data_IF_355156440687
#
_entry.id   IF_355156440687
#
_cell.length_a   1.000
_cell.length_b   1.000
_cell.length_c   1.000
_cell.angle_alpha   90.00
_cell.angle_beta   90.00
_cell.angle_gamma   90.00
#
_symmetry.space_group_name_H-M   'P 1'
#
loop_
_entity.id
_entity.type
_entity.pdbx_description
1 polymer ?
#
# COMPACT_ATOMS: atom_id res chain seq x y z
N UNK A 1 8.67 48.43 -60.53
CA UNK A 1 10.03 48.12 -60.24
C UNK A 1 10.70 47.72 -59.09
N UNK A 2 11.37 46.03 -58.61
CA UNK A 2 11.62 45.41 -58.21
C UNK A 2 10.93 45.45 -56.42
N UNK A 3 10.28 44.31 -56.29
CA UNK A 3 11.42 42.94 -56.28
C UNK A 3 11.74 42.74 -54.96
N UNK A 4 10.96 41.96 -54.84
CA UNK A 4 12.29 41.08 -53.18
C UNK A 4 10.98 39.78 -52.81
N UNK A 5 11.00 38.93 -52.89
CA UNK A 5 10.52 37.69 -52.48
C UNK A 5 11.81 37.10 -51.56
N UNK A 6 11.33 36.95 -50.35
CA UNK A 6 11.98 36.35 -49.62
C UNK A 6 11.08 35.40 -48.87
N UNK A 7 10.81 34.30 -49.21
CA UNK A 7 10.37 33.07 -48.33
C UNK A 7 11.47 32.32 -47.55
N UNK A 8 11.02 32.83 -45.92
CA UNK A 8 11.62 31.95 -45.06
C UNK A 8 10.96 30.79 -44.92
N UNK A 9 11.24 30.00 -45.51
CA UNK A 9 10.63 28.59 -44.65
C UNK A 9 11.36 27.83 -43.84
N UNK A 10 11.27 28.63 -42.64
CA UNK A 10 11.37 28.14 -41.46
C UNK A 10 10.58 26.76 -40.69
N UNK A 11 11.13 25.66 -41.54
CA UNK A 11 10.39 24.08 -40.83
C UNK A 11 10.48 24.07 -39.67
N UNK A 12 9.90 24.85 -38.58
CA UNK A 12 9.89 23.78 -37.02
C UNK A 12 9.88 22.59 -37.42
N UNK A 13 10.87 21.78 -37.17
CA UNK A 13 10.48 20.66 -36.39
C UNK A 13 10.06 20.53 -35.17
N UNK A 14 9.19 20.69 -35.14
CA UNK A 14 8.49 20.40 -33.92
C UNK A 14 8.87 19.19 -33.15
N UNK A 15 10.13 18.85 -32.39
CA UNK A 15 10.68 18.04 -31.63
C UNK A 15 9.15 17.63 -30.63
N UNK A 16 8.80 16.73 -30.71
CA UNK A 16 7.81 15.40 -30.68
C UNK A 16 8.48 14.72 -29.28
N UNK A 17 8.56 15.80 -28.44
CA UNK A 17 9.37 14.92 -27.40
C UNK A 17 8.61 13.79 -26.99
N UNK A 18 8.88 12.33 -27.15
CA UNK A 18 8.43 11.65 -26.92
C UNK A 18 7.84 11.33 -25.19
N UNK A 19 6.76 11.73 -25.12
CA UNK A 19 5.51 11.30 -24.10
C UNK A 19 5.81 10.20 -23.86
N UNK A 20 6.72 9.17 -23.15
CA UNK A 20 6.48 8.19 -22.60
C UNK A 20 5.17 7.96 -21.89
N UNK A 21 3.98 6.94 -22.46
CA UNK A 21 2.59 6.79 -21.97
C UNK A 21 2.42 6.86 -21.01
N UNK A 22 1.75 7.94 -20.40
CA UNK A 22 1.07 8.09 -19.34
C UNK A 22 0.44 6.87 -18.28
N UNK A 23 0.10 5.48 -19.12
CA UNK A 23 -0.59 4.73 -18.71
C UNK A 23 -0.13 4.24 -17.73
N UNK A 24 1.20 3.99 -17.90
CA UNK A 24 1.69 3.04 -16.89
C UNK A 24 2.06 3.49 -14.89
N UNK A 25 1.59 4.77 -14.89
CA UNK A 25 1.52 5.65 -14.48
C UNK A 25 0.51 5.73 -13.43
N UNK A 26 -0.42 5.61 -13.76
CA UNK A 26 -1.93 5.24 -13.49
C UNK A 26 -2.34 4.18 -12.49
N UNK A 27 -1.39 2.85 -13.44
CA UNK A 27 -1.74 1.61 -12.35
C UNK A 27 -1.05 1.46 -11.21
N UNK A 28 -0.45 1.66 -10.82
CA UNK A 28 0.56 1.32 -9.57
C UNK A 28 0.23 2.76 -8.52
N UNK A 29 -0.06 3.59 -8.82
CA UNK A 29 -1.34 4.39 -7.44
C UNK A 29 -2.73 3.98 -7.65
N UNK A 30 -3.35 3.36 -8.38
CA UNK A 30 -4.36 3.00 -8.58
C UNK A 30 -4.24 1.49 -7.62
N UNK A 31 -3.17 0.55 -7.95
CA UNK A 31 -2.79 -0.48 -6.80
C UNK A 31 -3.42 0.01 -5.48
N UNK A 32 -2.08 0.89 -5.29
CA UNK A 32 -1.86 1.58 -4.17
C UNK A 32 -3.41 1.77 -2.55
N UNK A 33 -4.06 2.42 -3.89
CA UNK A 33 -5.07 3.30 -3.69
C UNK A 33 -6.33 1.85 -3.10
N UNK A 34 -6.46 0.86 -4.19
CA UNK A 34 -7.28 -0.20 -3.85
C UNK A 34 -6.87 -1.23 -2.46
N UNK A 35 -5.54 -1.38 -2.41
CA UNK A 35 -4.92 -2.17 -1.23
C UNK A 35 -5.27 -1.28 -0.46
N UNK A 36 -4.82 -0.36 -0.28
CA UNK A 36 -5.23 0.43 1.26
C UNK A 36 -6.59 0.63 1.85
N UNK A 37 -7.68 0.38 0.55
CA UNK A 37 -8.79 0.16 1.23
C UNK A 37 -9.39 -0.90 1.66
N UNK A 38 -8.81 -1.95 0.53
CA UNK A 38 -9.24 -3.26 0.90
C UNK A 38 -8.71 -3.95 2.25
N UNK A 39 -7.38 -3.25 2.59
CA UNK A 39 -7.04 -2.89 4.36
C UNK A 39 -7.74 -3.19 5.31
N UNK A 40 -8.21 -1.55 4.87
CA UNK A 40 -8.88 -1.37 5.94
C UNK A 40 -10.54 -1.54 6.04
N UNK A 41 -10.90 -2.65 4.68
CA UNK A 41 -12.11 -3.14 5.04
C UNK A 41 -11.72 -4.73 6.22
N UNK A 42 -10.63 -5.07 5.10
CA UNK A 42 -10.12 -7.10 5.84
C UNK A 42 -10.01 -6.48 7.59
N UNK A 43 -9.17 -5.65 7.97
CA UNK A 43 -8.77 -4.98 9.41
C UNK A 43 -10.25 -4.74 10.48
N UNK A 44 -11.44 -3.91 9.72
CA UNK A 44 -12.71 -3.47 9.88
C UNK A 44 -13.75 -4.74 10.49
N UNK A 45 -13.24 -5.96 9.48
CA UNK A 45 -13.80 -6.97 9.71
C UNK A 45 -13.35 -7.77 10.77
N UNK A 46 -12.20 -7.87 10.75
CA UNK A 46 -11.38 -8.45 11.80
C UNK A 46 -11.58 -7.88 13.50
N UNK A 47 -11.67 -6.67 13.24
CA UNK A 47 -11.57 -5.96 14.52
C UNK A 47 -12.39 -6.44 15.63
N UNK A 48 -13.55 -7.21 15.22
CA UNK A 48 -14.73 -7.20 15.98
C UNK A 48 -14.92 -8.90 16.08
N UNK A 49 -13.95 -9.44 15.63
CA UNK A 49 -13.61 -11.16 16.09
C UNK A 49 -11.87 -10.78 17.22
N UNK A 50 -11.32 -10.09 16.46
CA UNK A 50 -10.26 -9.68 17.74
C UNK A 50 -10.78 -9.11 19.20
N UNK A 51 -11.73 -8.57 19.36
CA UNK A 51 -11.95 -8.17 20.67
C UNK A 51 -13.04 -8.92 21.14
N UNK A 52 -13.91 -10.02 20.63
CA UNK A 52 -14.55 -11.07 20.53
C UNK A 52 -13.64 -11.97 21.68
N UNK A 53 -12.13 -12.32 20.50
CA UNK A 53 -11.65 -13.79 21.56
C UNK A 53 -10.58 -12.54 22.84
N UNK A 54 -10.42 -11.67 22.41
CA UNK A 54 -9.70 -10.54 23.72
C UNK A 54 -10.73 -10.76 25.04
N UNK A 55 -12.08 -10.96 24.96
CA UNK A 55 -13.03 -10.81 26.12
C UNK A 55 -12.76 -12.09 26.39
N UNK A 56 -12.54 -13.23 25.64
CA UNK A 56 -12.35 -14.35 26.79
C UNK A 56 -11.28 -14.49 27.42
N UNK A 57 -10.12 -13.95 27.69
CA UNK A 57 -9.09 -13.91 28.45
C UNK A 57 -9.63 -12.92 29.68
N UNK A 58 -10.80 -12.50 29.51
CA UNK A 58 -11.54 -12.53 31.09
C UNK A 58 -12.72 -12.93 31.49
N UNK A 59 -13.36 -13.49 30.75
CA UNK A 59 -14.63 -14.22 31.12
C UNK A 59 -14.11 -16.12 30.91
N UNK A 60 -13.48 -16.51 30.13
CA UNK A 60 -13.30 -17.98 29.91
C UNK A 60 -11.92 -18.24 29.62
N UNK A 61 -11.28 -18.16 30.63
CA UNK A 61 -9.82 -18.52 30.24
C UNK A 61 -9.68 -19.78 29.55
N UNK A 62 -10.11 -21.10 30.06
CA UNK A 62 -10.19 -22.78 29.24
C UNK A 62 -10.90 -22.40 27.53
N UNK A 63 -11.78 -21.58 27.17
CA UNK A 63 -12.29 -21.43 25.52
C UNK A 63 -11.17 -20.45 25.10
N UNK A 64 -10.13 -19.44 25.63
CA UNK A 64 -9.11 -18.54 25.52
C UNK A 64 -7.70 -19.88 24.80
N UNK A 65 -7.36 -20.91 25.86
CA UNK A 65 -6.76 -21.86 25.92
C UNK A 65 -6.84 -22.84 24.36
N UNK A 66 -8.13 -23.36 24.88
CA UNK A 66 -8.55 -23.99 23.10
C UNK A 66 -8.59 -23.06 21.74
N UNK A 67 -8.82 -22.01 21.82
CA UNK A 67 -8.62 -20.61 20.67
C UNK A 67 -7.23 -20.90 20.16
N UNK A 68 -6.08 -20.57 21.15
CA UNK A 68 -5.11 -20.32 21.24
C UNK A 68 -4.23 -21.95 20.55
N UNK A 69 -4.84 -22.77 20.97
CA UNK A 69 -4.46 -24.02 20.33
C UNK A 69 -4.64 -24.52 19.17
N UNK A 70 -5.96 -23.51 18.41
CA UNK A 70 -6.39 -23.40 17.11
C UNK A 70 -5.34 -22.70 16.35
N UNK A 71 -4.66 -21.52 16.95
CA UNK A 71 -4.22 -20.07 16.43
C UNK A 71 -2.29 -20.91 16.14
N UNK A 72 -2.45 -21.85 16.42
CA UNK A 72 -0.67 -23.09 16.07
C UNK A 72 -1.05 -23.86 14.89
N UNK A 73 -2.44 -24.01 14.29
CA UNK A 73 -2.28 -24.65 13.07
C UNK A 73 -1.19 -23.51 11.73
N UNK A 74 -0.61 -24.01 10.57
CA UNK A 74 0.22 -23.53 9.74
C UNK A 74 -0.94 -22.68 9.32
N UNK A 75 -2.32 -23.16 8.63
CA UNK A 75 -2.77 -22.40 7.95
C UNK A 75 -3.57 -21.10 8.69
N UNK A 76 -3.67 -20.78 10.26
CA UNK A 76 -3.96 -20.18 11.03
C UNK A 76 -2.50 -19.10 11.19
N UNK A 77 -1.39 -19.25 11.64
CA UNK A 77 -0.61 -18.87 11.04
C UNK A 77 0.16 -18.07 9.92
N UNK A 78 -0.59 -18.74 9.06
CA UNK A 78 -0.70 -17.61 7.98
C UNK A 78 -1.66 -16.72 7.66
N UNK A 79 -2.54 -16.59 8.09
CA UNK A 79 -3.23 -16.12 8.01
C UNK A 79 -3.00 -14.67 8.83
N UNK A 80 -2.67 -15.42 9.97
CA UNK A 80 -1.76 -13.72 11.01
C UNK A 80 -0.92 -13.10 10.52
N UNK A 81 0.03 -14.13 9.60
CA UNK A 81 0.95 -13.04 8.80
C UNK A 81 0.06 -12.24 7.71
N UNK A 82 -0.45 -12.84 6.77
CA UNK A 82 -1.14 -11.91 5.94
C UNK A 82 -2.01 -10.81 6.91
N UNK A 83 -2.76 -11.30 7.93
CA UNK A 83 -3.33 -9.87 9.11
C UNK A 83 -2.56 -9.09 9.39
N UNK A 84 -1.68 -9.17 9.78
CA UNK A 84 -0.15 -7.81 9.93
C UNK A 84 0.63 -7.64 8.71
N UNK A 85 0.11 -7.75 7.77
CA UNK A 85 0.72 -7.52 6.23
C UNK A 85 -0.43 -6.37 6.01
N UNK A 86 -1.61 -7.07 6.45
CA UNK A 86 -3.07 -5.70 5.91
C UNK A 86 -2.44 -4.34 6.75
N UNK A 87 -2.88 -5.08 8.13
CA UNK A 87 -2.01 -3.47 9.07
C UNK A 87 -0.97 -3.04 8.74
N UNK A 88 -0.07 -3.10 8.55
CA UNK A 88 1.42 -2.65 8.36
C UNK A 88 0.90 -1.53 6.73
N UNK A 89 0.33 -2.39 6.14
CA UNK A 89 0.41 -1.52 4.37
C UNK A 89 -0.88 -0.59 4.37
N UNK A 90 -2.00 -1.46 5.65
CA UNK A 90 -3.24 0.40 5.81
C UNK A 90 -2.30 0.87 6.97
N UNK A 91 -1.61 1.15 8.21
CA UNK A 91 -1.06 1.99 8.62
C UNK A 91 0.00 2.55 7.67
N UNK A 92 1.18 1.95 7.06
CA UNK A 92 1.76 2.78 6.32
C UNK A 92 1.60 3.86 4.96
N UNK A 93 0.40 3.81 4.71
CA UNK A 93 -0.45 3.51 2.99
C UNK A 93 -0.96 4.99 3.55
N UNK A 94 -2.04 5.03 5.12
CA UNK A 94 -2.16 6.03 5.82
C UNK A 94 -1.21 6.48 5.83
N UNK A 95 -0.22 6.53 6.68
CA UNK A 95 0.47 7.70 6.90
C UNK A 95 1.35 8.66 6.29
N UNK A 96 1.75 7.55 4.77
CA UNK A 96 1.45 8.27 3.17
C UNK A 96 0.40 9.47 2.65
N UNK A 97 -0.45 9.17 2.82
CA UNK A 97 -1.27 9.59 2.52
C UNK A 97 -1.68 11.17 3.11
N UNK A 98 -1.37 11.07 4.70
CA UNK A 98 -1.19 12.02 5.51
C UNK A 98 -0.23 12.71 5.66
N UNK A 99 0.92 12.45 5.03
CA UNK A 99 2.48 12.94 5.06
C UNK A 99 2.04 13.75 3.55
N UNK A 100 1.71 13.35 2.67
CA UNK A 100 1.11 13.91 1.46
C UNK A 100 0.75 15.41 1.60
N UNK A 101 -0.27 15.13 2.34
CA UNK A 101 -1.46 15.68 2.63
C UNK A 101 -0.78 17.43 3.36
N UNK A 102 0.54 17.27 4.53
CA UNK A 102 0.56 18.19 5.24
C UNK A 102 2.14 18.54 4.84
N UNK A 103 2.83 17.41 4.12
CA UNK A 103 3.87 18.25 3.98
C UNK A 103 3.74 18.70 2.73
N UNK A 104 4.39 20.46 2.77
CA UNK A 104 4.56 20.81 1.24
C UNK A 104 5.91 20.67 0.19
N UNK A 105 5.99 19.39 0.58
CA UNK A 105 7.89 19.18 -0.01
C UNK A 105 7.43 18.33 -1.38
N UNK A 106 7.86 17.97 -2.24
CA UNK A 106 7.63 17.68 -3.92
C UNK A 106 8.46 15.94 -3.42
N UNK A 107 8.05 15.02 -2.84
CA UNK A 107 8.16 13.72 -2.27
C UNK A 107 7.85 12.86 -3.59
N UNK A 108 8.57 12.05 -4.41
CA UNK A 108 8.66 11.23 -5.14
C UNK A 108 7.35 10.13 -5.15
N UNK A 109 6.71 9.94 -5.46
CA UNK A 109 5.04 8.99 -4.79
C UNK A 109 5.34 8.29 -5.29
N UNK A 110 6.19 7.34 -6.11
CA UNK A 110 6.34 5.87 -6.46
C UNK A 110 7.50 5.44 -5.28
N UNK A 111 8.65 5.88 -4.60
CA UNK A 111 9.68 5.46 -3.61
C UNK A 111 8.34 5.32 -2.55
N UNK A 112 7.90 6.56 -2.54
CA UNK A 112 6.89 6.55 -0.78
C UNK A 112 6.09 5.10 -1.01
N UNK A 113 5.39 4.97 -2.22
CA UNK A 113 4.43 3.60 -2.10
C UNK A 113 5.59 2.34 -2.68
N UNK A 114 6.97 2.42 -3.24
CA UNK A 114 7.21 1.13 -3.02
C UNK A 114 8.20 0.78 -1.31
N UNK A 115 8.39 2.13 -0.96
CA UNK A 115 8.52 1.74 0.66
C UNK A 115 8.08 1.20 1.98
N UNK A 116 6.55 2.21 1.54
CA UNK A 116 5.41 1.46 2.15
C UNK A 116 5.58 -0.45 2.28
N UNK A 117 4.98 -1.10 0.94
CA UNK A 117 5.32 -2.18 0.56
C UNK A 117 6.35 -3.02 0.86
N UNK A 118 8.15 -2.66 0.78
CA UNK A 118 9.05 -3.15 1.22
C UNK A 118 8.38 -2.95 2.61
N UNK A 119 8.67 -2.06 3.21
CA UNK A 119 8.79 -2.06 5.18
C UNK A 119 8.02 -2.94 5.79
N UNK A 120 6.23 -2.82 5.48
CA UNK A 120 5.32 -3.80 5.14
C UNK A 120 5.50 -5.43 4.81
N UNK A 121 6.47 -5.64 4.17
CA UNK A 121 6.80 -7.07 4.04
C UNK A 121 7.51 -7.41 4.87
N UNK A 122 8.71 -6.62 5.29
CA UNK A 122 9.59 -6.72 6.23
C UNK A 122 9.15 -6.68 7.66
N UNK A 123 8.15 -5.93 7.59
CA UNK A 123 7.90 -6.32 9.50
C UNK A 123 6.96 -7.73 9.19
N UNK A 124 6.32 -7.94 8.69
CA UNK A 124 5.23 -8.91 8.21
C UNK A 124 6.50 -10.16 8.26
N UNK A 125 7.84 -10.10 7.78
CA UNK A 125 8.24 -11.30 7.53
C UNK A 125 8.70 -11.46 8.97
N UNK A 126 9.52 -10.65 9.36
CA UNK A 126 10.00 -10.59 11.11
C UNK A 126 8.92 -11.21 11.98
N UNK A 127 7.64 -10.83 11.90
CA UNK A 127 6.74 -11.51 12.56
C UNK A 127 6.59 -12.89 12.72
N UNK A 128 6.38 -13.43 11.29
CA UNK A 128 5.99 -14.69 11.31
C UNK A 128 7.52 -15.83 11.18
N UNK A 129 8.74 -14.59 11.32
CA UNK A 129 10.08 -16.08 11.79
C UNK A 129 9.84 -15.91 13.18
N UNK A 130 9.60 -14.90 13.97
CA UNK A 130 9.43 -14.91 15.75
C UNK A 130 7.98 -16.21 15.80
N UNK A 131 7.05 -16.17 14.64
CA UNK A 131 6.03 -16.68 15.13
C UNK A 131 6.24 -18.25 14.93
N UNK A 132 7.00 -18.85 13.97
CA UNK A 132 7.45 -20.03 13.35
C UNK A 132 8.62 -20.64 15.31
#
# INVERSE_FOLDING_TARGET
>A
MNGGMNGGMNGGMSRQSGRAPARIRGHALWYAHILHRLSGVGLALFLPLHFWVLSLALTDVAALDGFLAFTELPMVKLAEFGLVFLLAVHLFGGLRLMALEWLPWPVPHKTLAAGTLAVSAFLSGIFFLQAI
#
